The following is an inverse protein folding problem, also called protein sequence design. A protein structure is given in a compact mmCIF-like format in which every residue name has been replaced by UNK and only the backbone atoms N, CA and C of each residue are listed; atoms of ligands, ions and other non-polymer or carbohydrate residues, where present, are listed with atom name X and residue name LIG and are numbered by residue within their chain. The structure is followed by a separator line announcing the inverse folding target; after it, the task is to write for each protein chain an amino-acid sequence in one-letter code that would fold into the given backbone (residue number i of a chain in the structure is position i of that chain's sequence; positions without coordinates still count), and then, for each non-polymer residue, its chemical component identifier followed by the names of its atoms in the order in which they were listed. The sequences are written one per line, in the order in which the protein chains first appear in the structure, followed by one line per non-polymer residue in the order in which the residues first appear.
data_IF_097797203172
#
_entry.id   IF_097797203172
#
_cell.length_a   1.000
_cell.length_b   1.000
_cell.length_c   1.000
_cell.angle_alpha   90.00
_cell.angle_beta   90.00
_cell.angle_gamma   90.00
#
_symmetry.space_group_name_H-M   'P 1'
#
loop_
_entity.id
_entity.type
_entity.pdbx_description
1 polymer ?
#
# COMPACT_ATOMS: atom_id res chain seq x y z
N UNK A 1 -16.14 5.73 -6.68
CA UNK A 1 -15.41 4.46 -5.96
C UNK A 1 -13.62 4.89 -6.64
N UNK A 2 -12.55 5.05 -5.99
CA UNK A 2 -11.47 4.84 -7.28
C UNK A 2 -11.28 3.59 -7.80
N UNK A 3 -11.24 3.16 -8.61
CA UNK A 3 -11.29 1.96 -9.56
C UNK A 3 -9.38 1.34 -9.26
N UNK A 4 -8.89 0.85 -8.37
CA UNK A 4 -7.22 0.90 -7.81
C UNK A 4 -7.43 -0.63 -8.43
N UNK A 5 -8.24 -1.51 -8.40
CA UNK A 5 -8.41 -2.87 -9.01
C UNK A 5 -8.66 -3.53 -10.45
N UNK A 6 -9.18 -2.06 -10.63
CA UNK A 6 -9.25 -2.36 -12.24
C UNK A 6 -8.70 -1.63 -12.68
N UNK A 7 -7.74 -1.29 -13.77
CA UNK A 7 -7.12 -0.80 -14.87
C UNK A 7 -7.63 -1.36 -16.01
N UNK A 8 -7.79 -0.14 -17.05
CA UNK A 8 -8.13 -0.20 -18.55
C UNK A 8 -6.37 0.48 -19.35
N UNK A 9 -5.72 -0.58 -19.86
CA UNK A 9 -4.61 0.14 -20.25
C UNK A 9 -4.68 -0.37 -21.93
N UNK A 10 -3.95 0.46 -22.83
CA UNK A 10 -3.75 0.39 -24.29
C UNK A 10 -3.25 -0.70 -24.73
N UNK A 11 -2.35 -1.49 -23.99
CA UNK A 11 -1.41 -2.18 -24.09
C UNK A 11 -0.91 -3.10 -23.09
N UNK A 12 -0.32 -4.23 -23.28
CA UNK A 12 0.74 -5.04 -22.26
C UNK A 12 1.58 -4.08 -21.51
N UNK A 13 2.68 -4.09 -20.27
CA UNK A 13 3.71 -3.49 -20.08
C UNK A 13 3.44 -2.42 -19.81
N UNK A 14 1.87 -1.60 -19.47
CA UNK A 14 1.70 0.29 -19.62
C UNK A 14 2.29 1.00 -18.67
N UNK A 15 2.89 1.78 -18.73
CA UNK A 15 3.85 2.76 -18.01
C UNK A 15 3.44 4.16 -18.48
N UNK A 16 2.66 5.19 -17.75
CA UNK A 16 2.84 6.39 -17.98
C UNK A 16 3.62 6.93 -16.77
N UNK A 17 4.43 8.18 -17.54
CA UNK A 17 5.23 8.83 -16.70
C UNK A 17 4.47 10.00 -15.96
N UNK A 18 5.29 10.20 -14.97
CA UNK A 18 4.19 11.11 -13.71
C UNK A 18 3.30 10.33 -13.24
N UNK A 19 2.88 9.07 -13.04
CA UNK A 19 1.40 8.76 -13.08
C UNK A 19 1.83 7.53 -12.32
N UNK A 20 1.06 7.45 -10.87
CA UNK A 20 1.00 6.02 -10.21
C UNK A 20 1.03 4.58 -11.14
N UNK A 21 2.45 3.93 -10.81
CA UNK A 21 2.12 2.86 -11.73
C UNK A 21 1.77 1.40 -11.00
N UNK A 22 0.55 2.02 -10.24
CA UNK A 22 -0.62 0.89 -9.78
C UNK A 22 -2.48 1.36 -10.18
N UNK A 23 -2.32 2.78 -10.29
CA UNK A 23 -3.71 3.52 -10.24
C UNK A 23 -3.59 4.42 -11.81
N UNK A 24 -2.34 4.11 -12.17
CA UNK A 24 -2.57 5.61 -13.13
C UNK A 24 -2.77 6.75 -12.79
N UNK A 25 -3.40 7.70 -12.21
CA UNK A 25 -3.34 8.52 -11.60
C UNK A 25 -2.17 9.25 -11.50
N UNK A 26 -1.97 10.83 -11.92
CA UNK A 26 -1.34 11.45 -11.93
C UNK A 26 -0.48 11.44 -10.78
N UNK A 27 0.77 11.59 -10.50
CA UNK A 27 1.34 12.01 -8.90
C UNK A 27 1.48 13.08 -8.90
N UNK A 28 1.23 13.51 -7.69
CA UNK A 28 0.89 14.94 -7.07
C UNK A 28 2.68 15.04 -6.86
N UNK A 29 3.25 16.35 -6.92
CA UNK A 29 4.32 16.84 -7.21
C UNK A 29 5.37 16.82 -6.19
N UNK A 30 5.13 16.55 -4.82
CA UNK A 30 5.41 16.25 -3.63
C UNK A 30 5.72 14.61 -3.16
N UNK A 31 4.98 13.74 -4.50
CA UNK A 31 5.62 12.57 -4.24
C UNK A 31 6.55 12.14 -5.27
N UNK A 32 7.70 11.50 -4.48
CA UNK A 32 8.82 11.22 -4.69
C UNK A 32 8.99 9.85 -5.65
N UNK A 33 8.00 9.20 -5.45
CA UNK A 33 7.89 7.54 -5.74
C UNK A 33 6.96 7.12 -6.85
N UNK A 34 6.80 6.05 -7.23
CA UNK A 34 5.97 5.80 -7.87
C UNK A 34 4.51 5.28 -8.18
N UNK A 35 4.10 5.34 -6.45
CA UNK A 35 3.11 4.97 -6.20
C UNK A 35 2.21 6.27 -5.34
N UNK A 36 0.83 6.63 -5.88
CA UNK A 36 -0.11 7.83 -4.89
C UNK A 36 0.07 6.99 -3.84
N UNK A 37 -0.13 6.00 -3.24
CA UNK A 37 -0.20 5.59 -1.56
C UNK A 37 0.44 4.49 -1.40
N UNK A 38 0.77 3.95 0.22
CA UNK A 38 0.94 2.36 0.37
C UNK A 38 0.23 1.40 -0.38
N UNK A 39 -0.90 1.86 -0.10
CA UNK A 39 -1.80 0.67 -0.63
C UNK A 39 -1.85 0.03 -2.02
N UNK A 40 -1.61 1.81 -2.97
CA UNK A 40 -0.96 1.42 -4.57
C UNK A 40 -0.02 0.42 -5.08
N UNK A 41 0.64 0.60 -3.51
CA UNK A 41 2.28 -0.15 -3.71
C UNK A 41 2.30 -1.72 -3.34
N UNK A 42 1.47 -1.72 -2.28
CA UNK A 42 1.22 -3.08 -1.84
C UNK A 42 -0.09 -3.89 -2.90
N UNK A 43 -0.75 -3.18 -3.57
CA UNK A 43 -1.88 -3.92 -4.53
C UNK A 43 -1.07 -4.56 -5.59
N UNK A 44 0.20 -3.59 -6.33
CA UNK A 44 1.14 -3.92 -7.44
C UNK A 44 1.92 -4.83 -6.51
N UNK A 45 2.41 -5.14 -5.41
CA UNK A 45 3.18 -5.98 -5.22
C UNK A 45 2.46 -7.32 -4.84
N UNK A 46 0.86 -7.10 -4.44
CA UNK A 46 0.02 -8.58 -4.24
C UNK A 46 -0.30 -9.09 -6.14
N UNK A 47 -0.37 -8.40 -7.07
CA UNK A 47 -0.51 -9.19 -8.17
C UNK A 47 0.60 -9.45 -8.73
N UNK A 48 2.01 -8.91 -8.38
CA UNK A 48 3.26 -9.17 -8.93
C UNK A 48 3.44 -10.86 -8.21
N UNK A 49 3.06 -10.95 -6.68
CA UNK A 49 3.07 -12.42 -6.17
C UNK A 49 2.18 -13.27 -6.73
N UNK A 50 1.10 -12.62 -6.73
CA UNK A 50 -0.80 -13.53 -7.10
C UNK A 50 0.33 -13.99 -8.82
N UNK A 51 0.97 -13.45 -9.34
CA UNK A 51 1.10 -13.96 -11.03
C UNK A 51 2.34 -14.73 -10.82
N UNK A 52 3.51 -14.73 -9.75
CA UNK A 52 4.59 -15.90 -9.44
C UNK A 52 3.72 -16.92 -9.17
N UNK A 53 2.91 -17.52 -7.53
CA UNK A 53 2.74 -18.35 -7.64
C UNK A 53 1.46 -18.86 -8.03
N UNK A 54 0.49 -18.03 -9.72
CA UNK A 54 -0.08 -18.78 -10.15
C UNK A 54 0.45 -19.14 -11.19
N UNK A 55 1.53 -18.60 -12.15
CA UNK A 55 2.38 -19.66 -12.92
C UNK A 55 3.24 -20.95 -12.58
N UNK A 56 4.06 -20.45 -11.34
CA UNK A 56 4.68 -22.18 -10.32
C UNK A 56 3.77 -23.01 -9.96
N UNK A 57 2.47 -22.82 -10.12
CA UNK A 57 1.19 -24.10 -9.38
C UNK A 57 1.63 -23.61 -7.82
N UNK A 58 1.87 -23.25 -6.94
CA UNK A 58 1.81 -22.74 -5.77
C UNK A 58 0.62 -22.22 -5.11
N UNK A 59 -0.54 -21.72 -6.25
CA UNK A 59 -2.05 -21.47 -5.56
C UNK A 59 -2.06 -22.67 -5.07
N UNK A 60 -1.83 -24.52 -5.11
CA UNK A 60 -2.52 -25.56 -4.86
C UNK A 60 -1.92 -25.56 -3.05
N UNK A 61 -0.67 -25.16 -2.93
CA UNK A 61 -0.56 -24.82 -1.60
C UNK A 61 -1.11 -24.57 -0.26
N UNK A 62 -1.68 -25.07 0.73
CA UNK A 62 -2.51 -24.78 1.73
C UNK A 62 -1.63 -23.23 2.48
N UNK A 63 -0.53 -23.33 2.50
CA UNK A 63 0.02 -22.38 3.47
C UNK A 63 0.52 -20.93 2.31
N UNK A 64 0.49 -21.34 0.90
CA UNK A 64 0.40 -20.32 -0.28
C UNK A 64 -0.88 -19.79 -0.03
N UNK A 65 -2.01 -20.98 0.04
CA UNK A 65 -3.84 -20.55 -0.02
C UNK A 65 -3.74 -19.29 0.91
N UNK A 66 -3.89 -19.58 2.48
CA UNK A 66 -3.69 -18.74 3.64
C UNK A 66 -3.48 -17.88 3.52
N UNK A 67 -1.20 -17.22 2.91
CA UNK A 67 -0.88 -16.42 2.76
C UNK A 67 -1.62 -15.23 1.85
N UNK A 68 -2.38 -15.80 0.86
CA UNK A 68 -3.03 -15.08 -0.37
C UNK A 68 -4.67 -14.89 0.21
N UNK A 69 -4.93 -15.20 1.28
CA UNK A 69 -6.12 -15.21 1.71
C UNK A 69 -5.74 -13.74 2.33
N UNK A 70 -4.91 -14.02 3.73
CA UNK A 70 -4.37 -12.85 4.44
C UNK A 70 -3.97 -11.96 3.93
N UNK A 71 -3.04 -11.60 2.96
CA UNK A 71 -3.08 -10.45 1.85
C UNK A 71 -4.10 -10.16 1.50
N UNK A 72 -5.29 -10.69 0.59
CA UNK A 72 -6.61 -9.99 0.40
C UNK A 72 -7.44 -8.98 1.38
N UNK A 73 -7.33 -10.20 2.65
CA UNK A 73 -8.34 -9.57 3.53
C UNK A 73 -7.31 -8.27 3.68
N UNK A 74 -6.36 -7.87 3.92
CA UNK A 74 -5.04 -6.78 4.45
C UNK A 74 -6.15 -5.76 3.34
N UNK A 75 -5.80 -5.88 1.83
CA UNK A 75 -5.57 -5.35 0.79
C UNK A 75 -7.74 -4.72 0.71
N UNK A 76 -8.10 -5.37 1.12
CA UNK A 76 -9.60 -4.99 1.33
C UNK A 76 -9.55 -4.18 2.49
N UNK A 77 -9.12 -4.21 3.70
CA UNK A 77 -9.53 -3.06 4.57
C UNK A 77 -8.47 -1.63 4.53
N UNK A 78 -7.98 -1.87 3.38
CA UNK A 78 -7.09 -0.69 3.07
C UNK A 78 -5.60 -0.50 2.42
N UNK A 79 -4.89 -1.83 2.58
CA UNK A 79 -3.60 -2.72 2.71
C UNK A 79 -2.66 -2.04 4.43
N UNK A 80 -1.43 -2.94 4.17
CA UNK A 80 -0.47 -2.76 5.53
C UNK A 80 -0.53 -1.34 5.99
N UNK A 81 -0.90 -0.57 5.16
CA UNK A 81 -0.71 0.81 6.03
C UNK A 81 -1.38 1.19 7.11
N UNK A 82 -2.59 0.49 7.07
CA UNK A 82 -3.72 0.77 8.20
C UNK A 82 -2.75 -0.33 9.13
N UNK A 83 -2.68 -1.38 8.92
CA UNK A 83 -2.09 -2.31 10.21
C UNK A 83 -0.20 -1.58 10.40
N UNK A 84 0.14 -0.66 10.25
CA UNK A 84 1.80 -0.03 9.96
C UNK A 84 2.08 -0.30 11.83
N UNK A 85 2.25 -1.60 12.15
CA UNK A 85 2.55 -1.56 13.68
C UNK A 85 3.71 -2.39 13.46
N UNK A 86 4.55 -2.25 13.79
CA UNK A 86 6.58 -2.62 13.61
C UNK A 86 6.41 -2.74 15.11
N UNK A 87 6.06 -3.94 16.03
CA UNK A 87 7.07 -3.75 17.12
C UNK A 87 8.17 -3.74 17.41
N UNK A 88 8.60 -3.38 18.57
CA UNK A 88 10.13 -2.84 18.21
C UNK A 88 11.37 -4.02 18.93
N UNK A 89 12.14 -4.49 18.42
CA UNK A 89 12.84 -5.60 18.69
C UNK A 89 12.72 -5.91 20.48
N UNK A 90 12.58 -4.68 21.10
CA UNK A 90 12.70 -4.90 22.37
C UNK A 90 11.36 -5.32 23.02
N UNK A 91 10.37 -4.59 22.66
CA UNK A 91 8.69 -5.27 22.76
C UNK A 91 8.60 -6.91 22.83
N UNK A 92 9.33 -7.27 21.10
CA UNK A 92 9.40 -8.89 20.87
C UNK A 92 9.86 -9.44 21.70
N UNK A 93 11.21 -9.11 22.14
CA UNK A 93 11.88 -9.84 23.27
C UNK A 93 11.45 -9.92 24.62
N UNK A 94 10.60 -8.73 25.29
CA UNK A 94 9.73 -8.59 26.38
C UNK A 94 8.58 -9.53 26.60
N UNK A 95 7.69 -9.65 25.48
CA UNK A 95 7.24 -10.66 25.44
C UNK A 95 7.09 -12.15 25.29
N UNK A 96 8.75 -12.63 24.17
CA UNK A 96 9.04 -14.00 24.45
C UNK A 96 9.30 -14.09 25.82
N UNK A 97 10.38 -13.25 26.83
CA UNK A 97 10.72 -13.60 27.95
C UNK A 97 9.51 -13.74 29.16
N UNK A 98 8.14 -12.58 28.75
CA UNK A 98 7.34 -13.29 29.65
C UNK A 98 6.62 -14.62 28.99
N UNK A 99 6.44 -14.44 27.91
CA UNK A 99 5.93 -16.23 27.60
C UNK A 99 6.70 -17.49 28.02
N UNK A 100 7.99 -17.46 28.24
CA UNK A 100 8.81 -18.59 28.57
C UNK A 100 8.91 -19.05 27.52
N UNK A 101 9.00 -18.38 26.08
CA UNK A 101 9.11 -18.97 24.30
C UNK A 101 8.18 -19.82 24.04
N UNK A 102 6.71 -19.76 25.26
CA UNK A 102 6.22 -20.63 24.63
C UNK A 102 4.80 -20.41 24.06
N UNK A 103 3.87 -20.81 23.20
CA UNK A 103 2.47 -20.37 22.95
C UNK A 103 1.77 -19.79 23.77
N UNK A 104 1.05 -19.00 24.03
CA UNK A 104 0.09 -18.77 25.18
C UNK A 104 -1.13 -19.80 24.84
N UNK A 105 -1.54 -19.96 23.65
CA UNK A 105 -2.89 -21.02 23.11
C UNK A 105 -2.82 -22.37 23.19
N UNK A 106 -1.35 -23.41 23.09
CA UNK A 106 -1.57 -24.20 23.09
C UNK A 106 0.33 -24.75 24.03
N UNK A 107 0.90 -24.01 24.37
CA UNK A 107 1.91 -24.15 25.19
C UNK A 107 3.24 -24.70 24.23
N UNK A 108 3.23 -25.19 23.48
CA UNK A 108 4.44 -25.65 22.01
C UNK A 108 5.28 -24.18 22.10
N UNK A 109 6.49 -24.18 21.85
CA UNK A 109 7.33 -23.32 21.45
C UNK A 109 6.50 -22.33 20.37
N UNK A 110 6.58 -20.76 20.78
CA UNK A 110 6.17 -19.62 19.85
C UNK A 110 7.24 -19.18 19.19
N UNK A 111 6.76 -18.70 18.19
CA UNK A 111 7.75 -18.24 16.99
C UNK A 111 7.56 -16.30 16.97
N UNK A 112 6.03 -16.41 16.90
CA UNK A 112 5.55 -14.53 16.31
C UNK A 112 4.82 -14.30 17.45
N UNK A 113 4.95 -12.66 17.59
CA UNK A 113 4.30 -12.26 18.62
C UNK A 113 2.84 -11.56 18.06
N UNK A 114 1.77 -11.40 18.30
CA UNK A 114 0.52 -11.52 18.37
C UNK A 114 -0.29 -10.64 18.72
N UNK A 115 -1.15 -9.67 18.57
CA UNK A 115 -1.91 -8.65 19.42
C UNK A 115 -3.18 -9.71 19.73
N UNK A 116 -3.48 -9.55 21.15
CA UNK A 116 -4.59 -10.04 21.74
C UNK A 116 -6.10 -9.85 21.47
N UNK A 117 -6.05 -8.51 21.22
CA UNK A 117 -7.42 -7.44 20.80
C UNK A 117 -6.83 -6.60 20.52
N UNK A 118 -7.73 -5.68 19.18
CA UNK A 118 -7.40 -4.68 18.37
C UNK A 118 -6.01 -4.21 18.31
N UNK A 119 -5.34 -3.30 18.34
CA UNK A 119 -4.62 -2.50 17.71
C UNK A 119 -3.30 -1.83 18.61
N UNK A 120 -3.41 -1.74 19.68
CA UNK A 120 -2.37 -1.63 20.70
C UNK A 120 -0.89 -2.48 21.18
N UNK A 121 0.15 -1.66 21.08
CA UNK A 121 1.45 -2.29 21.57
C UNK A 121 1.72 -2.82 23.17
N UNK A 122 0.79 -2.34 23.82
CA UNK A 122 0.81 -2.73 25.41
C UNK A 122 1.38 -3.80 25.29
N UNK A 123 2.47 -4.16 26.22
CA UNK A 123 2.38 -5.26 27.14
C UNK A 123 1.37 -6.67 27.09
N UNK A 124 0.21 -6.18 27.91
CA UNK A 124 -0.83 -6.79 28.40
C UNK A 124 -1.30 -7.36 27.22
N UNK A 125 -1.66 -6.03 26.10
CA UNK A 125 -2.23 -7.04 24.83
C UNK A 125 -1.74 -7.68 23.47
N UNK A 126 -0.27 -8.04 24.26
CA UNK A 126 0.29 -9.11 23.10
C UNK A 126 1.00 -10.24 23.79
N UNK A 127 0.95 -11.62 23.09
CA UNK A 127 0.94 -12.96 23.07
C UNK A 127 2.19 -13.33 22.19
N UNK A 128 2.49 -14.82 22.30
CA UNK A 128 3.60 -15.39 21.61
C UNK A 128 2.67 -16.32 21.24
N UNK A 129 2.47 -16.95 20.09
CA UNK A 129 1.79 -18.00 19.51
C UNK A 129 2.79 -18.82 18.59
N UNK A 130 2.41 -19.93 18.79
CA UNK A 130 3.12 -20.93 17.63
C UNK A 130 2.19 -20.37 16.17
N UNK A 131 2.75 -20.89 15.32
CA UNK A 131 2.91 -21.22 14.10
C UNK A 131 1.08 -21.06 13.20
N UNK A 132 0.88 -22.59 14.09
CA UNK A 132 -0.35 -23.27 14.09
C UNK A 132 -2.01 -23.05 14.89
N UNK A 133 -1.49 -21.72 15.67
CA UNK A 133 -2.51 -21.23 16.79
C UNK A 133 -2.60 -19.90 15.87
N UNK A 134 -1.77 -19.16 15.73
CA UNK A 134 -1.53 -17.87 15.15
C UNK A 134 -2.45 -18.00 13.44
N UNK A 135 -2.20 -18.98 13.15
CA UNK A 135 -2.63 -19.21 11.62
C UNK A 135 -4.38 -19.36 12.01
N UNK A 136 -4.47 -20.05 12.66
CA UNK A 136 -5.98 -20.49 13.68
C UNK A 136 -7.04 -19.11 13.97
N UNK A 137 -6.03 -18.24 15.00
CA UNK A 137 -6.30 -16.97 15.39
C UNK A 137 -6.80 -16.23 14.18
N UNK A 138 -6.13 -16.31 13.33
CA UNK A 138 -5.90 -14.96 12.00
C UNK A 138 -7.42 -15.74 11.29
N UNK A 139 -7.29 -16.94 11.12
CA UNK A 139 -8.92 -17.26 10.54
C UNK A 139 -10.03 -17.00 11.45
N UNK A 140 -9.95 -16.94 12.37
CA UNK A 140 -11.16 -16.65 13.44
C UNK A 140 -11.74 -15.20 13.14
N UNK A 141 -10.53 -14.63 13.13
CA UNK A 141 -10.66 -13.16 13.01
C UNK A 141 -10.94 -12.64 11.58
N UNK A 142 -11.15 -13.84 10.34
CA UNK A 142 -11.19 -12.77 9.08
C UNK A 142 -13.13 -13.28 8.94
N UNK A 143 -13.35 -12.18 8.79
CA UNK A 143 -14.61 -11.99 8.48
C UNK A 143 -14.81 -12.17 7.14
N UNK A 144 -15.57 -12.84 6.53
CA UNK A 144 -15.82 -13.12 4.89
C UNK A 144 -16.01 -11.84 4.27
N UNK A 145 -15.24 -11.82 3.37
CA UNK A 145 -15.63 -11.04 2.29
C UNK A 145 -16.71 -10.79 1.47
N UNK A 146 -17.36 -8.74 1.55
CA UNK A 146 -18.73 -8.70 1.32
C UNK A 146 -18.83 -9.23 -0.19
N UNK A 147 -19.72 -9.76 -1.01
CA UNK A 147 -20.00 -9.90 -2.56
C UNK A 147 -19.03 -8.58 -2.93
N UNK A 148 -19.05 -7.42 -2.85
CA UNK A 148 -18.15 -6.31 -3.85
C UNK A 148 -16.85 -6.72 -3.74
N UNK A 149 -16.46 -6.65 -2.63
CA UNK A 149 -15.12 -7.19 -2.28
C UNK A 149 -14.52 -8.68 -2.84
N UNK A 150 -15.53 -9.43 -2.77
CA UNK A 150 -15.00 -10.46 -3.66
C UNK A 150 -15.16 -10.02 -4.95
N UNK A 151 -16.00 -9.26 -5.59
CA UNK A 151 -15.62 -9.13 -6.82
C UNK A 151 -14.59 -8.18 -7.27
N UNK A 152 -14.08 -7.44 -6.42
CA UNK A 152 -13.16 -7.25 -6.66
C UNK A 152 -11.65 -7.39 -6.46
N UNK A 153 -11.78 -8.58 -5.93
CA UNK A 153 -10.41 -9.70 -5.86
C UNK A 153 -10.87 -10.80 -6.98
N UNK A 154 -11.91 -10.72 -7.73
CA UNK A 154 -12.18 -11.52 -8.55
C UNK A 154 -11.45 -10.85 -9.86
N UNK A 155 -11.88 -9.20 -10.16
CA UNK A 155 -11.45 -8.43 -11.26
C UNK A 155 -10.20 -8.17 -11.14
N UNK A 156 -9.70 -7.91 -10.12
CA UNK A 156 -7.91 -7.80 -9.87
C UNK A 156 -7.15 -9.31 -11.12
N UNK A 157 -7.75 -10.46 -10.19
CA UNK A 157 -7.37 -11.83 -11.02
C UNK A 157 -7.41 -12.25 -12.33
N UNK A 158 -8.53 -11.39 -12.67
CA UNK A 158 -8.93 -11.93 -14.38
C UNK A 158 -8.13 -10.55 -15.08
N UNK A 159 -8.31 -9.64 -14.62
CA UNK A 159 -7.83 -8.52 -15.25
C UNK A 159 -6.15 -7.91 -15.13
N UNK A 160 -5.11 -8.34 -14.56
CA UNK A 160 -4.19 -8.16 -13.99
C UNK A 160 -3.31 -9.49 -13.52
N UNK A 161 -3.51 -10.13 -13.10
CA UNK A 161 -3.17 -11.74 -12.85
C UNK A 161 -2.78 -13.15 -13.76
N UNK A 162 -4.15 -13.45 -14.03
CA UNK A 162 -4.40 -14.29 -15.22
C UNK A 162 -3.82 -13.65 -16.82
N UNK A 163 -3.75 -12.80 -16.64
CA UNK A 163 -3.45 -12.57 -18.20
C UNK A 163 -1.54 -12.80 -18.52
N UNK A 164 -1.44 -13.54 -19.52
CA UNK A 164 -0.17 -14.32 -19.89
C UNK A 164 0.79 -13.14 -20.30
N UNK A 165 0.55 -11.65 -20.41
CA UNK A 165 1.26 -10.81 -20.50
C UNK A 165 0.86 -9.79 -18.83
N UNK A 166 1.74 -9.11 -18.16
CA UNK A 166 1.34 -7.88 -17.28
C UNK A 166 0.80 -6.86 -17.97
N UNK A 167 0.12 -6.17 -17.57
CA UNK A 167 -0.94 -5.00 -18.08
C UNK A 167 0.04 -4.27 -17.80
N UNK A 168 0.28 -3.80 -16.30
CA UNK A 168 1.08 -2.29 -16.19
C UNK A 168 2.21 -3.07 -16.07
N UNK A 169 3.44 -2.32 -16.19
CA UNK A 169 4.69 -2.41 -16.05
C UNK A 169 5.28 -3.16 -14.58
N UNK A 170 4.70 -2.12 -13.94
CA UNK A 170 4.34 -2.80 -11.99
C UNK A 170 3.47 -4.16 -12.21
N UNK A 171 3.04 -4.45 -12.68
CA UNK A 171 2.49 -6.40 -12.28
C UNK A 171 3.16 -7.09 -13.33
N UNK A 172 4.38 -6.78 -13.76
CA UNK A 172 5.91 -7.74 -14.47
C UNK A 172 6.51 -7.94 -13.01
N UNK A 173 6.01 -9.69 -12.89
CA UNK A 173 7.27 -10.05 -11.18
C UNK A 173 8.19 -10.31 -11.38
N UNK A 174 8.93 -10.32 -13.01
CA UNK A 174 10.50 -10.22 -13.36
C UNK A 174 10.95 -8.87 -13.10
N UNK A 175 10.49 -8.07 -14.34
CA UNK A 175 11.05 -6.68 -15.02
C UNK A 175 11.05 -5.71 -13.73
N UNK A 176 9.97 -5.70 -12.58
CA UNK A 176 9.82 -4.30 -12.59
C UNK A 176 10.72 -4.36 -11.02
N UNK A 177 11.48 -5.47 -10.41
CA UNK A 177 12.38 -5.23 -9.58
C UNK A 177 13.69 -4.50 -10.36
N UNK A 178 14.01 -5.40 -11.68
CA UNK A 178 14.86 -4.60 -12.11
C UNK A 178 15.18 -3.09 -12.89
N UNK A 179 13.78 -2.72 -13.32
CA UNK A 179 13.10 -1.28 -13.34
C UNK A 179 13.03 -0.06 -12.83
N UNK A 180 12.18 -0.57 -11.60
CA UNK A 180 11.52 0.73 -10.43
C UNK A 180 12.65 1.58 -10.22
N UNK A 181 13.91 1.34 -9.69
CA UNK A 181 15.29 2.05 -9.50
C UNK A 181 14.99 3.26 -10.27
N UNK A 182 15.26 3.08 -11.77
CA UNK A 182 15.83 3.84 -13.12
C UNK A 182 14.48 4.54 -13.15
N UNK A 183 13.18 4.33 -13.15
CA UNK A 183 12.06 4.67 -13.81
C UNK A 183 11.90 5.51 -12.50
N UNK A 184 12.43 5.72 -10.90
CA UNK A 184 12.39 6.26 -10.09
C UNK A 184 13.24 7.86 -10.02
N UNK A 185 14.39 7.17 -10.65
CA UNK A 185 15.46 8.36 -11.05
C UNK A 185 14.93 9.42 -12.12
N UNK A 186 13.90 8.56 -13.51
CA UNK A 186 14.19 9.23 -14.36
C UNK A 186 13.04 10.34 -13.94
N UNK A 187 12.11 9.88 -13.25
CA UNK A 187 10.88 10.81 -12.41
C UNK A 187 11.87 11.98 -11.70
N UNK A 188 12.33 11.56 -10.98
CA UNK A 188 13.33 12.76 -10.20
C UNK A 188 13.57 13.88 -10.98
N UNK A 189 14.34 13.32 -12.17
CA UNK A 189 15.58 14.03 -13.11
C UNK A 189 14.15 14.86 -14.00
N UNK A 190 12.94 14.52 -14.55
CA UNK A 190 12.01 15.36 -14.92
C UNK A 190 11.76 16.45 -14.19
N UNK A 191 11.45 16.41 -12.76
CA UNK A 191 10.88 16.98 -11.55
C UNK A 191 11.73 18.28 -11.61
N UNK A 192 13.45 17.86 -11.55
CA UNK A 192 14.35 18.71 -11.64
C UNK A 192 14.65 19.66 -12.75
N UNK A 193 14.35 18.96 -14.11
CA UNK A 193 14.08 20.11 -15.29
C UNK A 193 12.79 20.60 -15.49
N UNK A 194 11.85 20.60 -14.94
CA UNK A 194 10.94 21.20 -14.50
C UNK A 194 11.42 22.71 -13.39
N UNK A 195 12.16 22.49 -12.32
CA UNK A 195 13.16 23.38 -11.72
C UNK A 195 13.90 24.43 -12.55
N UNK A 196 14.62 23.59 -13.16
CA UNK A 196 15.36 24.40 -14.38
C UNK A 196 15.06 25.08 -15.39
N UNK A 197 13.72 24.88 -15.69
CA UNK A 197 12.88 25.16 -17.06
C UNK A 197 12.54 26.78 -16.47
N UNK A 198 12.15 26.50 -15.09
CA UNK A 198 11.65 27.94 -14.49
C UNK A 198 12.93 28.84 -14.24
N UNK A 199 13.94 28.54 -14.35
CA UNK A 199 14.88 29.56 -13.89
C UNK A 199 15.65 29.27 -11.87
N UNK A 200 14.47 28.19 -11.89
CA UNK A 200 14.56 27.93 -10.17
C UNK A 200 16.15 27.55 -10.00
N UNK A 201 16.89 27.60 -9.10
CA UNK A 201 18.10 26.85 -8.77
C UNK A 201 17.86 25.72 -8.30
N UNK A 202 18.74 24.37 -8.55
CA UNK A 202 18.79 23.59 -7.90
C UNK A 202 20.05 22.97 -7.35
N UNK A 203 20.16 23.28 -5.99
CA UNK A 203 21.24 23.04 -5.09
C UNK A 203 21.15 21.29 -4.65
N UNK A 204 22.46 20.94 -4.59
CA UNK A 204 22.61 19.38 -4.38
C UNK A 204 21.76 19.39 -3.06
N UNK A 205 21.70 20.07 -1.89
CA UNK A 205 21.19 19.43 -0.21
C UNK A 205 20.11 19.85 -0.71
N UNK A 206 19.46 20.68 -1.17
CA UNK A 206 18.13 21.15 -1.04
C UNK A 206 16.91 19.58 -1.01
N UNK A 207 16.10 19.84 0.05
CA UNK A 207 15.15 18.58 0.11
C UNK A 207 14.14 18.25 -0.70
N UNK A 208 13.48 17.80 -0.83
CA UNK A 208 12.19 17.52 -2.22
C UNK A 208 11.42 18.55 -1.56
N UNK A 209 11.03 18.82 -0.37
CA UNK A 209 10.09 19.54 -0.25
C UNK A 209 10.05 20.93 -0.14
N UNK A 210 10.94 21.40 0.12
CA UNK A 210 12.18 22.79 -0.02
C UNK A 210 12.13 23.11 -1.56
N UNK A 211 12.01 22.09 -2.75
CA UNK A 211 12.25 22.27 -3.91
C UNK A 211 10.73 22.43 -5.04
N UNK A 212 10.10 21.21 -3.90
CA UNK A 212 8.48 21.45 -4.52
C UNK A 212 7.76 23.45 -3.88
N UNK A 213 8.12 23.48 -3.04
CA UNK A 213 7.65 24.80 -1.99
C UNK A 213 8.42 25.67 -3.24
N UNK A 214 9.82 25.89 -3.85
CA UNK A 214 10.00 26.81 -4.59
C UNK A 214 9.27 27.08 -5.87
N UNK A 215 8.90 25.55 -6.71
CA UNK A 215 8.38 26.09 -7.42
C UNK A 215 6.57 25.97 -7.29
N UNK A 216 5.95 26.22 -6.52
CA UNK A 216 4.35 26.24 -6.03
C UNK A 216 4.65 27.70 -6.06
N UNK A 217 5.26 28.62 -5.46
CA UNK A 217 5.85 29.70 -5.38
C UNK A 217 5.99 30.52 -6.44
N UNK A 218 6.51 29.77 -7.23
CA UNK A 218 6.97 30.21 -8.81
C UNK A 218 6.21 30.53 -9.71
N UNK A 219 5.05 29.59 -9.42
CA UNK A 219 3.29 29.46 -10.21
C UNK A 219 2.62 29.92 -10.02
N UNK A 220 2.51 30.35 -8.34
CA UNK A 220 1.36 31.23 -8.17
C UNK A 220 1.75 32.89 -7.95
N UNK A 221 2.87 33.43 -8.88
CA UNK A 221 2.85 34.62 -9.23
C UNK A 221 2.57 34.81 -10.65
N UNK A 222 2.67 33.87 -11.32
CA UNK A 222 1.77 33.53 -12.44
C UNK A 222 -0.07 33.86 -12.87
N UNK A 223 -0.53 34.15 -11.76
CA UNK A 223 -1.93 33.78 -11.65
C UNK A 223 -2.16 34.96 -10.60
N UNK A 224 -2.16 36.41 -11.04
CA UNK A 224 -3.02 37.27 -10.56
C UNK A 224 -4.32 37.74 -11.15
N UNK A 225 -5.55 36.68 -10.27
CA UNK A 225 -6.81 37.46 -10.08
C UNK A 225 -7.59 36.76 -9.10
N UNK A 226 -7.48 37.31 -8.05
CA UNK A 226 -7.69 36.92 -6.26
C UNK A 226 -9.66 37.13 -6.75
N UNK A 227 -10.24 36.07 -7.53
CA UNK A 227 -11.99 36.15 -7.01
C UNK A 227 -11.70 34.95 -5.83
N UNK A 228 -12.30 35.29 -4.78
CA UNK A 228 -12.40 35.02 -3.52
C UNK A 228 -12.93 33.41 -3.65
N UNK A 229 -11.91 32.44 -3.22
CA UNK A 229 -12.55 30.71 -3.08
C UNK A 229 -13.22 30.76 -2.34
N UNK A 230 -14.50 30.20 -1.66
CA UNK A 230 -15.07 30.11 -0.74
C UNK A 230 -14.41 29.51 0.34
N UNK A 231 -14.00 29.66 1.57
CA UNK A 231 -14.04 29.43 2.76
C UNK A 231 -13.65 27.81 3.05
N UNK A 232 -12.72 27.20 2.34
CA UNK A 232 -13.42 25.46 3.06
C UNK A 232 -12.55 25.31 4.50
N UNK A 233 -13.26 25.54 5.63
CA UNK A 233 -13.74 25.01 6.91
C UNK A 233 -12.95 23.93 7.08
N UNK A 234 -12.36 23.19 7.90
CA UNK A 234 -11.78 21.97 8.14
C UNK A 234 -12.86 20.99 8.26
N UNK A 235 -12.82 20.09 7.30
CA UNK A 235 -13.28 18.74 7.41
C UNK A 235 -14.55 18.54 7.84
N UNK A 236 -15.69 18.73 6.80
CA UNK A 236 -17.29 18.70 6.97
C UNK A 236 -17.08 17.23 6.63
N UNK A 237 -16.56 16.82 5.55
CA UNK A 237 -16.60 15.32 5.15
C UNK A 237 -16.24 14.31 6.23
N UNK A 238 -15.61 14.29 6.69
CA UNK A 238 -15.93 13.26 8.48
C UNK A 238 -16.51 13.60 8.94
N UNK A 239 -17.30 14.42 9.27
CA UNK A 239 -17.96 14.76 10.42
C UNK A 239 -19.36 13.89 9.93
N UNK A 240 -19.55 14.23 8.66
CA UNK A 240 -21.37 13.57 8.09
C UNK A 240 -21.61 12.53 7.97
N UNK A 241 -19.97 11.51 7.95
CA UNK A 241 -19.81 9.69 7.84
C UNK A 241 -19.84 9.37 9.32
N UNK A 242 -19.49 9.95 10.42
CA UNK A 242 -19.99 9.39 11.57
C UNK A 242 -21.06 9.75 12.60
N UNK A 243 -21.81 10.76 11.97
CA UNK A 243 -23.22 11.08 12.44
C UNK A 243 -24.64 10.14 11.85
N UNK A 244 -24.25 9.21 11.03
CA UNK A 244 -25.12 8.76 10.54
C UNK A 244 -25.30 7.12 10.61
N UNK A 245 -25.09 6.65 11.00
CA UNK A 245 -24.94 5.13 11.30
C UNK A 245 -25.36 4.59 12.80
N UNK A 246 -25.85 5.65 13.69
CA UNK A 246 -26.67 4.80 14.95
C UNK A 246 -28.42 5.81 15.27
N UNK A 247 -29.12 5.61 14.10
CA UNK A 247 -30.57 5.02 14.69
C UNK A 247 -31.06 3.92 13.22
#
# INVERSE_FOLDING_TARGET
MKRRFLIDVPHPWFFLDDHCSNCLTELPIDIVGLYCSTWCQEIAAHVRYLRRVSRDGRLKDPDVKLAVQTREAFLLAGGYGSLRRRLTPRTRTEVRIRDSGRCQRCGTPGVEVDHIDGNSDALDNLQLLCLDCHHAKTAENMAPATDDERQLLLTMMVTRVLPAEPQLLADDENEWERRWRTLRSERKERFLEKLRARGLAVRQRDSHAKRVLALLDATSEDSVSMESFPDFGPDEFFDDLLRGSWN
#
